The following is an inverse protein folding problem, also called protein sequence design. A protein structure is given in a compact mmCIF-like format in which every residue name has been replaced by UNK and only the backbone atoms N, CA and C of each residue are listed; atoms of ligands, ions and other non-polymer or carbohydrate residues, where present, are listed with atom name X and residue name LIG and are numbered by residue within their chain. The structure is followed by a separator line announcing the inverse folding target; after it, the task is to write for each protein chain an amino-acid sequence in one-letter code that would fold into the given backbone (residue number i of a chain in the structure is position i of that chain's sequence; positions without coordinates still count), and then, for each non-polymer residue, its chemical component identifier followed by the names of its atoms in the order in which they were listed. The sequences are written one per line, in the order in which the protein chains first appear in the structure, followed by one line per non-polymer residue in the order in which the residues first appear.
data_IF_099244033935
#
_entry.id   IF_099244033935
#
_cell.length_a   1.000
_cell.length_b   1.000
_cell.length_c   1.000
_cell.angle_alpha   90.00
_cell.angle_beta   90.00
_cell.angle_gamma   90.00
#
_symmetry.space_group_name_H-M   'P 1'
#
loop_
_entity.id
_entity.type
_entity.pdbx_description
1 polymer ?
#
# COMPACT_ATOMS: atom_id res chain seq x y z
N UNK A 1 9.05 10.24 -7.10
CA UNK A 1 8.26 10.80 -5.50
C UNK A 1 6.75 10.00 -5.31
N UNK A 2 6.79 9.67 -4.43
CA UNK A 2 5.67 9.30 -4.12
C UNK A 2 4.38 9.49 -4.46
N UNK A 3 3.29 9.18 -4.86
CA UNK A 3 1.61 9.03 -5.47
C UNK A 3 1.05 8.19 -5.31
N UNK A 4 -0.14 7.78 -6.13
CA UNK A 4 -1.17 7.02 -6.43
C UNK A 4 -0.60 5.94 -6.75
N UNK A 5 0.69 6.30 -7.66
CA UNK A 5 0.96 4.95 -8.04
C UNK A 5 2.45 5.08 -8.30
N UNK A 6 3.27 4.16 -7.98
CA UNK A 6 4.85 4.32 -7.95
C UNK A 6 5.25 4.31 -10.01
N UNK A 7 6.57 5.30 -9.65
CA UNK A 7 7.29 5.48 -10.86
C UNK A 7 8.10 4.24 -11.41
N UNK A 8 8.56 3.98 -12.87
CA UNK A 8 9.26 3.16 -13.52
C UNK A 8 10.38 3.23 -12.46
N UNK A 9 11.04 3.57 -12.08
CA UNK A 9 12.10 3.72 -10.58
C UNK A 9 12.10 4.99 -10.06
N UNK A 10 13.01 4.83 -8.64
CA UNK A 10 12.56 5.93 -7.65
C UNK A 10 14.28 6.43 -7.61
N UNK A 11 14.09 7.48 -7.50
CA UNK A 11 15.46 8.45 -6.58
C UNK A 11 15.20 8.05 -5.16
N UNK A 12 15.89 7.40 -4.67
CA UNK A 12 16.12 6.65 -3.27
C UNK A 12 16.54 8.11 -2.60
N UNK A 13 17.38 8.90 -2.92
CA UNK A 13 17.55 10.20 -2.18
C UNK A 13 17.17 11.09 -2.03
N UNK A 14 16.15 11.71 -3.39
CA UNK A 14 14.96 12.38 -3.50
C UNK A 14 14.01 12.19 -2.15
N UNK A 15 13.45 10.48 -2.54
CA UNK A 15 12.78 9.99 -1.46
C UNK A 15 12.77 10.24 0.19
N UNK A 16 13.65 10.15 0.19
CA UNK A 16 14.73 10.38 1.42
C UNK A 16 14.34 11.37 1.94
N UNK A 17 14.79 12.46 1.52
CA UNK A 17 14.86 14.14 1.53
C UNK A 17 12.94 14.37 1.76
N UNK A 18 12.30 14.07 0.90
CA UNK A 18 10.67 14.02 1.05
C UNK A 18 10.27 13.69 2.50
N UNK A 19 10.77 12.47 2.83
CA UNK A 19 10.51 12.28 3.94
C UNK A 19 10.87 12.64 5.19
N UNK A 20 12.16 13.20 5.27
CA UNK A 20 12.42 13.89 6.37
C UNK A 20 12.00 15.58 6.23
N UNK A 21 11.35 15.33 5.04
CA UNK A 21 10.79 17.30 5.50
C UNK A 21 10.03 17.44 5.84
N UNK A 22 8.79 16.53 5.25
CA UNK A 22 7.39 16.27 5.40
C UNK A 22 7.33 15.86 7.00
N UNK A 23 6.88 17.19 7.98
CA UNK A 23 6.66 16.03 9.46
C UNK A 23 5.02 15.80 9.31
N UNK A 24 4.94 14.45 8.57
CA UNK A 24 4.07 13.36 8.71
C UNK A 24 4.31 12.15 9.72
N UNK A 25 3.18 11.95 10.46
CA UNK A 25 3.44 10.83 11.28
C UNK A 25 3.57 9.12 10.16
N UNK A 26 2.75 9.07 9.17
CA UNK A 26 2.14 7.99 8.29
C UNK A 26 2.55 8.75 7.14
N UNK A 27 3.11 7.57 6.10
CA UNK A 27 3.06 7.24 4.83
C UNK A 27 1.98 6.76 3.83
N UNK A 28 1.35 7.13 2.81
CA UNK A 28 0.62 5.76 2.22
C UNK A 28 1.46 5.54 0.61
N UNK A 29 1.71 4.27 0.73
CA UNK A 29 2.73 3.91 -0.14
C UNK A 29 1.70 2.89 -1.03
N UNK A 30 1.64 3.22 -2.78
CA UNK A 30 1.30 2.01 -3.99
C UNK A 30 2.08 0.98 -3.53
N UNK A 31 1.59 -0.29 -3.26
CA UNK A 31 2.33 -1.56 -3.31
C UNK A 31 1.35 -2.67 -3.72
N UNK A 32 0.52 -2.57 -4.87
CA UNK A 32 -0.58 -3.54 -5.37
C UNK A 32 0.36 -4.59 -6.44
N UNK A 33 1.33 -4.18 -6.97
CA UNK A 33 2.10 -4.86 -7.29
C UNK A 33 3.45 -5.82 -6.95
N UNK A 34 4.06 -5.37 -5.89
CA UNK A 34 5.08 -5.88 -5.33
C UNK A 34 6.49 -5.35 -6.01
N UNK A 35 6.71 -4.18 -7.06
CA UNK A 35 7.74 -3.76 -8.24
C UNK A 35 9.21 -3.50 -7.08
N UNK A 36 10.40 -3.18 -7.64
CA UNK A 36 11.68 -2.96 -7.52
C UNK A 36 11.23 -1.56 -7.11
N UNK A 37 10.48 -0.79 -7.50
CA UNK A 37 10.06 0.67 -7.58
C UNK A 37 9.06 1.18 -6.14
N UNK A 38 8.67 -0.15 -6.20
CA UNK A 38 6.73 0.27 -5.07
C UNK A 38 8.35 -0.20 -3.72
N UNK A 39 8.77 -1.39 -3.89
CA UNK A 39 10.17 -1.81 -2.58
C UNK A 39 11.18 -0.80 -2.26
N UNK A 40 11.53 0.14 -3.28
CA UNK A 40 12.33 1.40 -3.03
C UNK A 40 11.94 2.31 -2.16
N UNK A 41 10.43 2.78 -2.67
CA UNK A 41 9.54 3.94 -1.55
C UNK A 41 9.57 3.45 -0.20
N UNK A 42 9.40 2.15 0.00
CA UNK A 42 9.55 1.17 1.66
C UNK A 42 11.37 1.72 2.57
N UNK A 43 11.91 1.06 1.47
CA UNK A 43 13.43 1.64 2.03
C UNK A 43 13.61 3.02 2.08
N UNK A 44 13.23 3.57 1.51
CA UNK A 44 13.33 4.99 1.44
C UNK A 44 13.26 5.71 2.83
N UNK A 45 12.02 5.26 3.34
CA UNK A 45 11.38 5.16 4.29
C UNK A 45 12.15 5.45 5.75
N UNK A 46 12.17 6.43 6.86
CA UNK A 46 13.05 6.22 7.62
C UNK A 46 12.13 4.97 8.47
N UNK A 47 13.42 5.07 9.44
CA UNK A 47 12.77 3.61 10.70
C UNK A 47 11.39 4.00 11.69
N UNK A 48 11.48 5.76 12.07
CA UNK A 48 10.60 6.06 12.99
C UNK A 48 9.24 6.11 12.47
N UNK A 49 8.88 5.89 11.25
CA UNK A 49 7.76 6.53 10.46
C UNK A 49 7.04 5.02 10.19
N UNK A 50 5.59 5.07 10.47
CA UNK A 50 4.84 4.47 10.00
C UNK A 50 4.33 4.32 8.38
N UNK A 51 3.94 3.19 8.12
CA UNK A 51 3.80 3.13 6.35
C UNK A 51 2.21 2.53 6.39
N UNK A 52 1.06 2.93 5.50
CA UNK A 52 0.33 2.55 4.81
C UNK A 52 0.43 1.69 3.33
N UNK A 53 0.62 0.34 3.24
CA UNK A 53 1.02 0.00 2.02
C UNK A 53 -0.53 -0.63 1.12
N UNK A 54 -0.51 0.19 0.07
CA UNK A 54 -1.62 0.37 -0.78
C UNK A 54 -1.72 -0.92 -1.78
N UNK A 55 -2.13 -2.26 -0.89
CA UNK A 55 -1.95 -3.50 -0.95
C UNK A 55 -3.50 -3.91 -2.32
N UNK A 56 -4.00 -3.18 -3.04
CA UNK A 56 -5.13 -3.62 -3.50
C UNK A 56 -5.59 -2.40 -4.61
N UNK A 57 -5.80 -3.20 -6.19
CA UNK A 57 -6.09 -2.21 -6.60
C UNK A 57 -7.09 -2.17 -7.15
N UNK A 58 -7.82 -1.01 -6.95
CA UNK A 58 -9.07 -0.05 -6.92
C UNK A 58 -10.03 -0.09 -7.96
N UNK A 59 -9.18 -0.13 -8.75
CA UNK A 59 -9.40 -0.15 -10.34
C UNK A 59 -10.15 -1.43 -11.30
N UNK A 60 -9.06 -2.71 -10.45
CA UNK A 60 -8.84 -3.91 -11.16
C UNK A 60 -10.40 -4.59 -10.67
N UNK A 61 -10.93 -5.17 -11.96
CA UNK A 61 -12.37 -5.76 -12.07
C UNK A 61 -12.44 -6.78 -10.97
N UNK A 62 -11.30 -7.43 -11.06
CA UNK A 62 -10.59 -8.70 -10.29
C UNK A 62 -10.37 -8.39 -9.07
N UNK A 63 -10.86 -9.34 -8.14
CA UNK A 63 -9.58 -9.74 -6.91
C UNK A 63 -8.71 -10.00 -6.93
N UNK A 64 -7.38 -9.49 -6.08
CA UNK A 64 -6.21 -10.16 -6.14
C UNK A 64 -6.30 -11.73 -5.43
N UNK A 65 -5.59 -12.44 -5.78
CA UNK A 65 -5.11 -13.34 -5.01
C UNK A 65 -4.50 -13.10 -3.98
N UNK A 66 -4.90 -13.90 -2.89
CA UNK A 66 -4.41 -13.50 -1.46
C UNK A 66 -2.86 -13.78 -1.18
N UNK A 67 -2.75 -14.82 -1.67
CA UNK A 67 -1.14 -15.59 -1.79
C UNK A 67 -0.43 -14.77 -2.51
N UNK A 68 -0.59 -14.47 -3.35
CA UNK A 68 0.26 -13.41 -4.25
C UNK A 68 0.37 -11.78 -3.20
N UNK A 69 -0.21 -11.40 -2.69
CA UNK A 69 -0.60 -10.41 -2.17
C UNK A 69 0.23 -10.79 -1.00
N UNK A 70 -0.14 -11.71 -0.03
CA UNK A 70 1.13 -12.06 0.97
C UNK A 70 2.56 -12.18 0.72
N UNK A 71 2.81 -12.87 -0.33
CA UNK A 71 4.12 -13.05 -0.88
C UNK A 71 5.03 -11.74 -1.05
N UNK A 72 4.30 -10.46 -1.50
CA UNK A 72 4.41 -9.29 -1.68
C UNK A 72 4.86 -8.18 -0.54
N UNK A 73 3.71 -8.60 0.85
CA UNK A 73 4.19 -8.37 2.21
C UNK A 73 4.98 -8.59 2.52
N UNK A 74 5.18 -9.98 2.35
CA UNK A 74 6.65 -10.44 3.17
C UNK A 74 8.09 -9.83 2.56
N UNK A 75 8.35 -9.55 1.29
CA UNK A 75 9.28 -9.00 0.82
C UNK A 75 9.14 -7.32 1.46
N UNK A 76 8.11 -6.46 1.80
CA UNK A 76 8.05 -5.65 2.52
C UNK A 76 8.46 -5.75 3.69
N UNK A 77 8.30 -6.65 4.82
CA UNK A 77 8.64 -7.54 5.51
C UNK A 77 9.91 -7.34 6.37
N UNK A 78 10.52 -8.04 5.33
CA UNK A 78 12.35 -7.70 4.89
C UNK A 78 12.82 -5.81 4.77
N UNK A 79 11.89 -5.36 4.83
CA UNK A 79 12.51 -3.68 4.47
C UNK A 79 12.20 -3.48 5.82
N UNK A 80 11.24 -3.20 6.46
CA UNK A 80 10.45 -2.35 7.22
C UNK A 80 9.22 -3.24 8.22
N UNK A 81 9.41 -3.21 9.20
CA UNK A 81 8.71 -3.95 10.49
C UNK A 81 7.24 -4.29 10.10
N UNK A 82 7.10 -5.23 9.92
CA UNK A 82 5.02 -4.55 9.53
C UNK A 82 4.42 -4.48 10.97
N UNK A 83 5.18 -4.33 11.94
CA UNK A 83 3.88 -4.22 13.42
C UNK A 83 3.70 -2.58 13.08
N UNK A 84 4.65 -1.89 12.09
CA UNK A 84 4.18 -0.16 12.25
C UNK A 84 3.60 -0.27 10.85
N UNK A 85 2.78 -1.31 10.10
CA UNK A 85 2.30 -0.77 9.05
C UNK A 85 0.70 -1.01 9.10
N UNK A 86 0.25 -0.17 8.29
CA UNK A 86 -1.12 -0.73 8.04
C UNK A 86 -1.46 -1.54 5.87
N UNK A 87 -2.14 -1.82 6.03
CA UNK A 87 -3.18 -1.79 4.52
C UNK A 87 -4.22 -1.01 4.30
N UNK A 88 -4.18 -0.94 3.16
CA UNK A 88 -5.58 -0.19 2.46
C UNK A 88 -5.35 -0.25 1.16
N UNK A 89 -6.75 -0.17 0.15
CA UNK A 89 -6.58 0.32 -1.19
C UNK A 89 -5.02 0.83 -1.88
N UNK A 90 -4.75 0.74 -3.08
CA UNK A 90 -3.43 1.89 -3.53
C UNK A 90 -3.97 2.73 -3.75
N UNK A 91 -5.15 2.87 -4.20
CA UNK A 91 -5.46 4.67 -4.41
C UNK A 91 -7.60 4.71 -4.01
N UNK A 92 -7.97 5.73 -3.72
CA UNK A 92 -9.76 6.03 -3.78
C UNK A 92 -10.52 5.22 -4.57
N UNK A 93 -11.54 4.80 -4.05
CA UNK A 93 -12.08 4.38 -5.13
C UNK A 93 -12.78 5.12 -6.57
N UNK A 94 -12.85 6.19 -6.25
CA UNK A 94 -13.09 7.28 -7.25
C UNK A 94 -12.36 8.41 -7.54
N UNK A 95 -11.89 9.14 -8.52
CA UNK A 95 -11.21 10.32 -8.93
C UNK A 95 -12.15 11.75 -8.26
N UNK A 96 -13.40 11.62 -8.73
CA UNK A 96 -14.15 12.32 -8.00
C UNK A 96 -15.61 11.92 -7.56
N UNK A 97 -16.25 12.22 -6.85
CA UNK A 97 -17.27 11.73 -6.20
C UNK A 97 -18.68 11.03 -7.35
N UNK A 98 -18.82 11.60 -7.96
CA UNK A 98 -19.80 11.46 -8.94
C UNK A 98 -19.20 10.01 -9.93
N UNK A 99 -17.91 10.19 -10.10
CA UNK A 99 -17.27 9.24 -11.23
C UNK A 99 -16.38 7.47 -10.49
N UNK A 100 -17.36 6.70 -9.61
CA UNK A 100 -16.59 5.48 -9.30
C UNK A 100 -15.78 4.69 -9.90
N UNK A 101 -14.83 4.43 -9.42
CA UNK A 101 -13.56 3.47 -10.66
C UNK A 101 -14.38 2.09 -11.13
N UNK A 102 -14.99 1.30 -9.93
CA UNK A 102 -15.43 0.31 -9.88
C UNK A 102 -17.23 0.34 -9.23
N UNK A 103 -18.52 -0.31 -9.46
CA UNK A 103 -19.18 -0.82 -8.70
C UNK A 103 -19.33 -0.72 -7.13
N UNK A 104 -19.77 -0.68 -6.48
CA UNK A 104 -20.24 -0.43 -4.82
C UNK A 104 -19.96 -2.10 -4.67
N UNK A 105 -20.84 -3.26 -5.29
CA UNK A 105 -20.09 -4.40 -4.77
C UNK A 105 -19.07 -4.69 -4.40
N UNK A 106 -18.03 -5.05 -5.83
CA UNK A 106 -16.87 -4.33 -6.04
C UNK A 106 -16.06 -3.67 -4.70
N UNK A 107 -16.16 -2.56 -4.70
CA UNK A 107 -15.74 -1.87 -3.98
C UNK A 107 -15.70 -2.03 -2.84
N UNK A 108 -16.88 -3.08 -2.13
CA UNK A 108 -17.31 -3.69 -1.09
C UNK A 108 -16.06 -4.69 -0.58
N UNK A 109 -15.96 -5.59 -1.65
CA UNK A 109 -15.47 -6.91 -1.92
C UNK A 109 -13.94 -6.73 -1.50
N UNK A 110 -13.17 -5.84 -2.66
CA UNK A 110 -12.15 -5.03 -2.04
C UNK A 110 -11.61 -4.90 -0.44
N UNK A 111 -12.14 -4.28 -0.27
CA UNK A 111 -12.65 -3.47 1.41
C UNK A 111 -12.71 -4.96 1.85
N UNK A 112 -13.11 -5.79 2.11
CA UNK A 112 -13.22 -6.71 2.53
C UNK A 112 -12.02 -7.79 2.47
N UNK A 113 -11.60 -7.64 1.31
CA UNK A 113 -10.07 -8.62 0.86
C UNK A 113 -8.55 -7.69 1.72
N UNK A 114 -8.72 -6.23 1.96
CA UNK A 114 -8.02 -5.63 2.51
C UNK A 114 -7.97 -6.46 4.35
N UNK A 115 -8.97 -6.31 5.00
CA UNK A 115 -9.42 -6.60 5.83
C UNK A 115 -8.95 -7.68 6.27
N UNK A 116 -8.90 -8.78 5.53
CA UNK A 116 -8.28 -10.09 5.21
C UNK A 116 -7.23 -10.45 5.21
N UNK A 117 -6.65 -9.67 4.73
CA UNK A 117 -4.94 -9.58 4.52
C UNK A 117 -4.74 -9.28 5.52
N UNK A 118 -4.97 -7.66 6.44
CA UNK A 118 -4.96 -7.99 7.71
C UNK A 118 -4.98 -8.82 8.83
N UNK A 119 -5.91 -9.66 8.63
CA UNK A 119 -6.19 -10.83 9.82
C UNK A 119 -4.94 -11.55 9.98
N UNK A 120 -4.78 -11.88 8.19
CA UNK A 120 -3.61 -13.11 7.66
C UNK A 120 -2.16 -12.22 8.29
N UNK A 121 -1.70 -10.98 8.42
CA UNK A 121 -0.75 -10.08 8.84
C UNK A 121 -0.86 -10.60 10.41
N UNK A 122 -1.53 -9.70 11.01
CA UNK A 122 -1.60 -9.29 12.68
C UNK A 122 -2.40 -10.18 13.47
N UNK A 123 -2.66 -11.46 12.59
CA UNK A 123 -3.57 -11.92 13.13
C UNK A 123 -5.48 -11.50 13.84
N UNK A 124 -5.57 -12.25 14.47
CA UNK A 124 -7.14 -11.59 15.08
C UNK A 124 -7.26 -11.63 16.58
N UNK A 125 -6.86 -10.50 17.11
CA UNK A 125 -6.85 -10.71 18.70
C UNK A 125 -8.10 -10.34 19.24
N UNK A 126 -9.62 -10.71 19.63
CA UNK A 126 -9.98 -10.33 20.53
C UNK A 126 -9.89 -10.82 21.69
#
# INVERSE_FOLDING_TARGET
APGHAAPAAVDRARAERLYGTVAADRWVLPFDRGTDAELDLVRALPEDRDVCLGVVDPAAAELEDIDTVLDRLDAAGEIKDLEDAALAPSRGFADVADRPLTDAETQRKKIVLVETLARYVWGNEF
#
